data_IF_449165931161
#
_entry.id   IF_449165931161
#
_cell.length_a   1.000
_cell.length_b   1.000
_cell.length_c   1.000
_cell.angle_alpha   90.00
_cell.angle_beta   90.00
_cell.angle_gamma   90.00
#
_symmetry.space_group_name_H-M   'P 1'
#
loop_
_entity.id
_entity.type
_entity.pdbx_description
1 polymer ?
#
# COMPACT_ATOMS: atom_id res chain seq x y z
N UNK A 1 17.85 2.05 11.23
CA UNK A 1 17.35 1.93 9.76
C UNK A 1 15.78 0.70 10.63
N UNK A 2 14.75 1.18 10.81
CA UNK A 2 13.93 0.30 11.33
C UNK A 2 13.64 -0.29 9.69
N UNK A 3 14.31 -1.34 8.93
CA UNK A 3 13.68 -1.55 7.72
C UNK A 3 12.73 -3.00 8.18
N UNK A 4 11.54 -2.45 7.69
CA UNK A 4 10.07 -3.95 7.66
C UNK A 4 10.33 -5.17 7.13
N UNK A 5 11.39 -5.35 5.95
CA UNK A 5 11.58 -6.85 5.46
C UNK A 5 12.72 -6.96 5.54
N UNK A 6 13.21 -8.35 4.68
CA UNK A 6 14.32 -9.35 4.45
C UNK A 6 14.90 -8.43 3.68
N UNK A 7 15.76 -7.68 4.11
CA UNK A 7 16.59 -6.39 3.07
C UNK A 7 18.28 -7.23 2.82
N UNK A 8 18.75 -7.16 1.59
CA UNK A 8 20.14 -7.29 1.44
C UNK A 8 20.93 -5.41 1.44
N UNK A 9 21.22 -5.31 2.15
CA UNK A 9 22.24 -3.96 1.76
C UNK A 9 23.86 -4.30 1.86
N UNK A 10 24.22 -3.37 1.13
CA UNK A 10 25.65 -3.24 1.06
C UNK A 10 26.33 -2.16 1.71
N UNK A 11 26.29 -2.08 2.73
CA UNK A 11 26.85 -1.19 3.31
C UNK A 11 28.52 -1.29 4.49
N UNK A 12 29.26 -0.25 3.83
CA UNK A 12 30.83 -0.75 4.01
C UNK A 12 31.58 -1.66 3.25
N UNK A 13 31.36 -1.93 2.51
CA UNK A 13 31.98 -3.26 1.33
C UNK A 13 31.44 -4.55 1.91
N UNK A 14 30.51 -4.94 3.14
CA UNK A 14 30.14 -5.87 3.62
C UNK A 14 28.13 -6.14 3.59
N UNK A 15 28.22 -7.17 2.98
CA UNK A 15 26.97 -7.67 3.16
C UNK A 15 26.00 -7.70 4.43
N UNK A 16 25.04 -6.68 4.46
CA UNK A 16 24.56 -7.10 6.00
C UNK A 16 22.94 -7.19 5.86
N UNK A 17 22.33 -8.16 6.37
CA UNK A 17 20.95 -9.09 6.11
C UNK A 17 20.07 -8.43 7.24
N UNK A 18 19.50 -7.50 7.30
CA UNK A 18 18.23 -6.63 8.72
C UNK A 18 16.81 -7.85 8.23
N UNK A 19 16.28 -8.63 9.02
CA UNK A 19 15.48 -9.51 9.13
C UNK A 19 14.11 -9.06 10.58
N UNK A 20 13.28 -8.97 10.53
CA UNK A 20 12.11 -8.85 11.16
C UNK A 20 11.16 -9.94 11.26
N UNK A 21 11.61 -11.04 11.18
CA UNK A 21 10.46 -12.09 11.22
C UNK A 21 9.90 -12.54 12.62
N UNK A 22 8.58 -12.59 12.90
CA UNK A 22 7.91 -13.71 14.06
C UNK A 22 7.68 -14.88 13.46
N UNK A 23 7.75 -15.56 14.09
CA UNK A 23 7.41 -17.10 13.59
C UNK A 23 6.84 -17.90 14.80
N UNK A 24 5.90 -18.76 14.35
CA UNK A 24 4.78 -19.08 15.98
C UNK A 24 4.94 -20.34 15.12
N UNK A 25 4.53 -21.32 16.24
CA UNK A 25 4.63 -22.42 16.44
C UNK A 25 3.34 -23.34 17.02
N UNK A 26 2.73 -24.12 16.40
CA UNK A 26 0.94 -24.47 16.67
C UNK A 26 1.30 -25.72 17.07
N UNK A 27 0.51 -26.04 18.52
CA UNK A 27 0.21 -27.43 18.45
C UNK A 27 -0.68 -28.35 17.77
N UNK A 28 -0.91 -30.09 17.84
CA UNK A 28 -2.30 -30.65 17.09
C UNK A 28 -3.53 -30.19 17.09
N UNK A 29 -3.54 -29.33 18.11
CA UNK A 29 -5.11 -28.64 18.12
C UNK A 29 -5.54 -27.25 18.10
N UNK A 30 -4.14 -26.35 17.09
CA UNK A 30 -4.14 -25.36 17.05
C UNK A 30 -3.87 -24.12 17.88
N UNK A 31 -3.30 -24.55 19.07
CA UNK A 31 -2.65 -23.66 20.55
C UNK A 31 -1.45 -23.51 20.35
N UNK A 32 -0.99 -21.81 20.78
CA UNK A 32 0.57 -21.38 19.85
C UNK A 32 0.74 -22.10 21.32
N UNK A 33 2.65 -22.60 20.70
CA UNK A 33 3.88 -22.71 21.98
C UNK A 33 4.27 -21.69 21.96
N UNK A 34 3.79 -20.51 23.10
CA UNK A 34 5.09 -19.21 23.12
C UNK A 34 6.50 -19.64 23.40
N UNK A 35 6.53 -20.47 23.62
CA UNK A 35 8.18 -21.13 24.37
C UNK A 35 9.05 -20.98 23.10
N UNK A 36 8.27 -21.35 21.93
CA UNK A 36 9.09 -21.90 20.82
C UNK A 36 9.24 -20.55 20.13
N UNK A 37 8.83 -19.16 20.25
CA UNK A 37 9.15 -17.98 19.04
C UNK A 37 10.83 -18.25 19.11
N UNK A 38 10.54 -17.63 17.91
CA UNK A 38 12.28 -17.35 17.78
C UNK A 38 13.42 -16.82 18.38
N UNK A 39 13.67 -17.28 19.04
CA UNK A 39 15.23 -16.72 19.72
C UNK A 39 16.34 -16.76 18.81
N UNK A 40 16.45 -15.04 18.19
CA UNK A 40 17.48 -14.83 17.42
C UNK A 40 19.13 -15.38 18.31
N UNK A 41 19.71 -15.78 17.61
CA UNK A 41 20.13 -15.13 15.76
C UNK A 41 19.94 -16.06 15.23
N UNK A 42 19.82 -15.07 13.20
CA UNK A 42 19.72 -15.51 12.08
C UNK A 42 21.22 -16.04 11.80
N UNK A 43 21.42 -17.35 11.57
CA UNK A 43 22.67 -17.75 11.05
C UNK A 43 23.28 -17.80 9.35
N UNK A 44 23.96 -17.36 9.35
CA UNK A 44 24.24 -16.82 7.78
C UNK A 44 25.55 -17.66 7.15
N UNK A 45 25.25 -19.13 6.66
CA UNK A 45 26.64 -19.66 6.25
C UNK A 45 26.76 -19.44 5.04
N UNK A 46 28.40 -18.93 5.40
CA UNK A 46 28.97 -18.68 4.28
C UNK A 46 29.89 -20.04 3.61
N UNK A 47 29.47 -20.72 2.26
CA UNK A 47 29.97 -22.00 1.76
C UNK A 47 31.35 -21.75 1.50
N UNK A 48 32.58 -22.38 1.51
CA UNK A 48 33.44 -22.45 1.00
C UNK A 48 33.68 -22.16 -0.61
N UNK A 49 33.02 -22.33 -1.22
CA UNK A 49 33.30 -22.17 -2.59
C UNK A 49 32.33 -21.72 -3.09
N UNK A 50 32.14 -20.40 -2.52
CA UNK A 50 31.84 -19.33 -3.34
C UNK A 50 30.66 -18.99 -4.21
N UNK A 51 29.42 -18.75 -4.24
CA UNK A 51 28.23 -17.96 -5.11
C UNK A 51 26.82 -18.41 -4.05
N UNK A 52 26.73 -19.42 -2.77
CA UNK A 52 25.78 -19.80 -2.62
C UNK A 52 25.82 -18.86 -0.77
N UNK A 53 24.80 -18.14 -0.51
CA UNK A 53 24.75 -18.16 0.81
C UNK A 53 23.41 -18.94 1.03
N UNK A 54 23.36 -19.53 2.42
CA UNK A 54 22.03 -20.23 2.91
C UNK A 54 21.60 -19.14 4.30
N UNK A 55 20.49 -19.08 4.51
CA UNK A 55 19.73 -18.35 5.14
C UNK A 55 18.78 -18.74 5.82
N UNK A 56 19.18 -19.50 7.41
CA UNK A 56 19.02 -20.37 8.27
C UNK A 56 18.19 -19.37 9.23
N UNK A 57 16.77 -19.60 9.12
CA UNK A 57 15.96 -19.14 10.08
C UNK A 57 15.94 -19.06 11.41
N UNK A 58 15.51 -20.76 11.13
CA UNK A 58 15.91 -21.36 12.52
C UNK A 58 15.93 -22.88 12.22
N UNK A 59 15.76 -24.12 13.30
CA UNK A 59 16.15 -25.41 12.88
C UNK A 59 14.71 -26.05 13.61
N UNK A 60 13.47 -26.15 13.35
CA UNK A 60 12.34 -26.90 13.74
C UNK A 60 12.23 -28.15 13.79
N UNK A 61 12.00 -28.81 14.79
CA UNK A 61 11.95 -30.07 14.81
C UNK A 61 10.76 -30.08 14.84
N UNK A 62 9.73 -30.64 14.16
CA UNK A 62 8.48 -31.07 14.25
C UNK A 62 8.17 -32.05 14.05
N UNK A 63 6.86 -32.63 15.39
CA UNK A 63 6.76 -34.01 15.62
C UNK A 63 5.77 -34.03 14.78
N UNK A 64 5.19 -35.30 14.77
CA UNK A 64 3.98 -35.79 13.99
C UNK A 64 2.98 -35.38 14.24
N UNK A 65 2.28 -34.79 12.63
CA UNK A 65 1.40 -33.65 13.26
C UNK A 65 1.07 -32.41 13.55
N UNK A 66 2.38 -32.05 13.71
CA UNK A 66 2.87 -30.37 13.72
C UNK A 66 3.36 -29.93 12.40
N UNK A 67 2.71 -28.73 12.70
CA UNK A 67 2.90 -27.59 11.19
C UNK A 67 3.93 -26.41 11.69
N UNK A 68 4.83 -26.02 10.65
CA UNK A 68 5.70 -24.79 10.40
C UNK A 68 5.38 -23.69 9.86
N UNK A 69 4.32 -22.40 10.33
CA UNK A 69 3.83 -21.77 9.66
C UNK A 69 5.14 -20.17 9.27
N UNK A 70 5.67 -20.08 8.50
CA UNK A 70 6.66 -18.81 8.47
C UNK A 70 5.79 -17.96 7.49
N UNK A 71 4.69 -17.44 8.13
CA UNK A 71 3.69 -16.00 7.46
C UNK A 71 4.63 -14.64 7.88
N UNK A 72 5.08 -13.81 7.05
CA UNK A 72 4.98 -12.46 7.70
C UNK A 72 3.84 -11.62 7.66
N UNK A 73 3.42 -12.12 9.10
CA UNK A 73 2.22 -11.31 9.34
C UNK A 73 1.69 -9.74 8.98
N UNK A 74 2.94 -8.88 8.68
CA UNK A 74 2.88 -7.93 7.51
C UNK A 74 2.95 -7.80 6.25
N UNK A 75 1.68 -7.69 5.30
CA UNK A 75 1.96 -7.52 4.27
C UNK A 75 2.43 -6.51 3.74
N UNK A 76 3.00 -6.24 2.96
CA UNK A 76 3.65 -4.77 2.50
C UNK A 76 3.32 -4.93 1.06
N UNK A 77 2.56 -3.90 0.47
CA UNK A 77 1.84 -4.13 -0.66
C UNK A 77 2.80 -2.49 -1.31
N UNK A 78 4.04 -3.22 -1.56
CA UNK A 78 5.78 -2.01 -2.18
C UNK A 78 5.05 -0.96 -3.21
N UNK A 79 4.68 -1.71 -4.19
CA UNK A 79 4.23 -1.04 -5.82
C UNK A 79 2.55 -0.64 -5.86
N UNK A 80 2.22 0.22 -6.40
CA UNK A 80 0.94 0.29 -7.02
C UNK A 80 0.65 -0.62 -8.21
N UNK A 81 -0.47 -1.34 -8.29
CA UNK A 81 -0.61 -1.67 -9.91
C UNK A 81 -0.62 -0.98 -10.91
N UNK A 82 -1.71 0.09 -10.08
CA UNK A 82 -1.87 1.38 -11.31
C UNK A 82 -1.67 2.82 -10.38
N UNK A 83 -1.13 3.79 -10.77
CA UNK A 83 -1.51 4.93 -10.43
C UNK A 83 -1.08 6.32 -11.49
N UNK A 84 -1.56 7.41 -10.81
CA UNK A 84 -1.64 8.62 -11.76
C UNK A 84 -2.06 9.75 -11.18
N UNK A 85 -2.11 10.20 -11.88
CA UNK A 85 -3.45 11.62 -11.76
C UNK A 85 -4.29 11.97 -12.95
N UNK A 86 -5.29 12.56 -12.54
CA UNK A 86 -6.43 13.46 -13.34
C UNK A 86 -6.28 14.76 -13.47
N UNK A 87 -6.48 15.12 -14.35
CA UNK A 87 -6.22 16.52 -14.70
C UNK A 87 -7.64 17.03 -15.75
N UNK A 88 -8.16 18.47 -15.22
CA UNK A 88 -9.38 18.75 -15.27
C UNK A 88 -8.67 20.00 -15.79
N UNK A 89 -8.70 20.71 -17.25
CA UNK A 89 -7.69 22.05 -17.53
C UNK A 89 -8.62 23.01 -18.76
N UNK A 90 -8.98 24.18 -17.54
CA UNK A 90 -9.72 25.32 -18.12
C UNK A 90 -8.61 26.55 -18.38
N UNK A 91 -9.27 27.29 -19.62
CA UNK A 91 -8.46 28.43 -19.82
C UNK A 91 -8.46 29.90 -18.77
N UNK A 92 -7.59 30.21 -18.66
CA UNK A 92 -6.98 31.16 -17.30
C UNK A 92 -8.16 32.60 -17.68
N UNK A 93 -8.76 32.94 -18.49
CA UNK A 93 -9.55 33.76 -18.29
C UNK A 93 -11.03 33.66 -17.89
N UNK A 94 -11.07 32.09 -17.62
CA UNK A 94 -12.42 31.17 -16.86
C UNK A 94 -12.35 31.73 -15.31
N UNK A 95 -13.54 32.19 -15.38
CA UNK A 95 -14.10 31.31 -13.93
C UNK A 95 -13.99 29.97 -12.78
N UNK A 96 -14.49 29.75 -11.97
CA UNK A 96 -14.17 28.37 -11.68
C UNK A 96 -14.88 27.48 -12.34
N UNK A 97 -16.01 28.08 -13.11
CA UNK A 97 -17.14 27.21 -13.83
C UNK A 97 -16.48 26.73 -15.08
N UNK A 98 -15.29 27.39 -15.82
CA UNK A 98 -14.68 26.92 -17.20
C UNK A 98 -13.62 26.01 -17.02
N UNK A 99 -13.07 25.98 -15.59
CA UNK A 99 -11.93 24.89 -15.76
C UNK A 99 -12.88 23.38 -15.17
N UNK A 100 -14.31 23.93 -14.53
CA UNK A 100 -15.13 22.31 -14.11
C UNK A 100 -15.50 22.09 -15.85
N UNK A 101 -15.47 22.55 -16.91
CA UNK A 101 -16.36 22.63 -18.22
C UNK A 101 -15.11 22.13 -18.90
N UNK A 102 -13.79 21.73 -18.45
CA UNK A 102 -13.02 21.30 -19.48
C UNK A 102 -13.02 19.79 -19.21
N UNK A 103 -12.48 19.18 -20.63
CA UNK A 103 -11.73 17.69 -20.82
C UNK A 103 -11.20 17.49 -19.85
N UNK A 104 -10.95 15.82 -19.48
CA UNK A 104 -10.73 15.31 -18.36
C UNK A 104 -9.20 14.64 -19.13
N UNK A 105 -8.30 14.55 -18.60
CA UNK A 105 -7.01 13.72 -19.25
C UNK A 105 -6.54 12.92 -18.43
N UNK A 106 -6.10 11.91 -18.42
CA UNK A 106 -5.63 10.79 -17.34
C UNK A 106 -3.84 11.09 -17.84
N UNK A 107 -2.85 11.06 -16.59
CA UNK A 107 -1.46 10.56 -16.86
C UNK A 107 -0.97 10.37 -16.06
N UNK A 108 0.10 9.24 -16.39
CA UNK A 108 0.33 8.09 -15.83
C UNK A 108 2.00 8.85 -15.37
N UNK A 109 1.83 10.21 -15.39
CA UNK A 109 3.29 10.81 -15.99
C UNK A 109 4.23 10.89 -14.14
N UNK A 110 5.29 11.39 -14.51
CA UNK A 110 6.33 11.68 -13.20
C UNK A 110 7.03 13.38 -13.55
N UNK A 111 6.70 14.23 -11.92
CA UNK A 111 5.97 13.69 -10.66
C UNK A 111 4.20 13.84 -10.89
N UNK A 112 3.66 12.84 -9.89
CA UNK A 112 2.46 12.83 -10.00
C UNK A 112 1.88 14.35 -8.84
N UNK A 113 0.75 14.68 -9.30
CA UNK A 113 -0.02 15.92 -9.47
C UNK A 113 -1.28 15.90 -7.91
N UNK A 114 -1.19 17.10 -7.48
CA UNK A 114 -2.47 16.87 -6.42
C UNK A 114 -2.81 18.66 -6.08
N UNK A 115 -4.31 18.61 -6.61
CA UNK A 115 -4.75 20.56 -6.21
C UNK A 115 -4.60 21.10 -7.08
N UNK A 116 -4.71 22.10 -7.15
CA UNK A 116 -4.53 23.39 -8.19
C UNK A 116 -3.41 24.12 -8.44
N UNK A 117 -3.66 24.43 -9.81
CA UNK A 117 -2.06 24.64 -10.63
C UNK A 117 -2.34 25.83 -11.63
N UNK A 118 -1.34 26.71 -11.66
CA UNK A 118 -1.18 27.53 -13.11
C UNK A 118 -0.32 27.72 -14.07
N UNK A 119 -0.10 27.32 -14.98
CA UNK A 119 0.44 27.26 -16.32
C UNK A 119 -0.19 28.46 -17.61
N UNK A 120 0.96 29.55 -17.39
CA UNK A 120 0.89 30.53 -19.13
C UNK A 120 -0.48 31.16 -18.83
N UNK A 121 -1.35 30.46 -19.13
CA UNK A 121 -2.73 30.50 -19.87
C UNK A 121 -4.19 29.64 -19.35
N UNK A 122 -3.54 28.79 -18.45
CA UNK A 122 -4.37 27.82 -18.29
C UNK A 122 -4.70 27.45 -16.64
N UNK A 123 -5.54 27.36 -16.16
CA UNK A 123 -5.65 26.44 -14.94
C UNK A 123 -6.02 25.20 -14.61
N UNK A 124 -5.44 23.99 -13.87
CA UNK A 124 -5.42 22.91 -13.51
C UNK A 124 -6.09 22.47 -12.29
N UNK A 125 -7.33 21.56 -12.44
CA UNK A 125 -6.87 20.76 -11.40
C UNK A 125 -6.47 19.35 -11.29
N UNK A 126 -5.84 18.74 -10.17
CA UNK A 126 -5.31 17.70 -10.45
C UNK A 126 -5.77 16.89 -9.31
N UNK A 127 -6.30 15.06 -9.71
CA UNK A 127 -6.80 14.91 -8.68
C UNK A 127 -5.66 13.31 -8.79
N UNK A 128 -5.20 12.95 -7.96
CA UNK A 128 -4.23 11.27 -7.83
C UNK A 128 -5.41 10.35 -7.54
N UNK A 129 -4.63 9.14 -7.83
CA UNK A 129 -5.50 7.80 -7.75
C UNK A 129 -4.34 6.80 -7.36
N UNK A 130 -4.11 5.81 -6.40
CA UNK A 130 -3.43 4.72 -6.48
C UNK A 130 -4.15 3.70 -6.23
N UNK A 131 -3.90 2.79 -7.22
CA UNK A 131 -4.34 1.07 -6.98
C UNK A 131 -3.12 0.33 -6.41
N UNK A 132 -3.86 -0.72 -5.81
CA UNK A 132 -3.13 -2.14 -4.88
C UNK A 132 -3.74 -2.91 -5.57
N UNK A 133 -3.23 -4.47 -6.02
CA UNK A 133 -3.51 -5.81 -5.83
C UNK A 133 -3.54 -6.12 -4.56
N UNK A 134 -4.59 -6.92 -4.29
CA UNK A 134 -5.03 -7.32 -2.73
C UNK A 134 -5.38 -8.71 -3.05
N UNK A 135 -5.35 -9.48 -3.97
CA UNK A 135 -5.46 -11.13 -4.46
C UNK A 135 -4.90 -11.88 -3.42
N UNK A 136 -4.04 -11.13 -2.35
CA UNK A 136 -2.97 -12.27 -1.41
C UNK A 136 -3.36 -11.81 -0.50
N UNK A 137 -4.13 -10.85 -0.22
CA UNK A 137 -4.90 -10.67 1.44
C UNK A 137 -6.59 -11.63 1.10
N UNK A 138 -6.88 -12.01 0.23
CA UNK A 138 -8.24 -12.72 0.43
C UNK A 138 -8.63 -13.95 1.69
N UNK A 139 -9.92 -13.60 2.08
CA UNK A 139 -9.98 -14.14 2.99
C UNK A 139 -9.38 -14.05 4.34
N UNK A 140 -8.88 -13.19 4.50
CA UNK A 140 -7.43 -12.68 5.51
C UNK A 140 -8.25 -11.63 6.93
N UNK A 141 -8.10 -11.78 7.79
CA UNK A 141 -8.37 -10.89 8.52
C UNK A 141 -7.51 -9.20 9.24
N UNK A 142 -7.69 -8.32 8.53
CA UNK A 142 -6.91 -6.97 9.16
C UNK A 142 -6.47 -7.29 10.78
N UNK A 143 -5.60 -7.26 11.24
CA UNK A 143 -5.52 -6.75 12.57
C UNK A 143 -5.11 -5.27 12.87
N UNK A 144 -4.73 -4.67 12.33
CA UNK A 144 -4.10 -3.03 12.03
C UNK A 144 -5.03 -2.10 11.12
N UNK A 145 -4.98 -1.02 11.36
CA UNK A 145 -5.39 0.18 10.18
C UNK A 145 -4.15 0.17 9.04
N UNK A 146 -5.04 -0.21 7.68
CA UNK A 146 -3.25 0.16 7.03
C UNK A 146 -2.73 1.79 7.08
N UNK A 147 -1.63 1.50 6.78
CA UNK A 147 -0.55 2.25 6.72
C UNK A 147 -0.18 2.63 5.16
N UNK A 148 -0.61 3.76 4.58
CA UNK A 148 -0.33 4.81 3.41
C UNK A 148 1.41 5.11 3.71
N UNK A 149 2.44 4.66 2.85
CA UNK A 149 3.58 5.43 3.01
C UNK A 149 4.32 6.02 1.75
N UNK A 150 5.02 7.53 1.28
CA UNK A 150 5.32 7.83 0.00
C UNK A 150 6.46 8.52 0.45
N UNK A 151 7.06 9.44 -0.34
CA UNK A 151 8.21 10.03 -0.73
C UNK A 151 7.53 11.66 -1.26
N UNK A 152 6.87 12.16 -0.41
CA UNK A 152 6.81 13.93 -0.79
C UNK A 152 8.27 14.23 -1.60
N UNK A 153 7.98 15.18 -2.83
CA UNK A 153 9.00 15.86 -3.34
C UNK A 153 8.55 16.86 -4.09
N UNK A 154 7.51 17.89 -3.65
CA UNK A 154 6.88 19.61 -4.11
C UNK A 154 7.31 20.24 -2.83
N UNK A 155 6.66 21.29 -3.23
CA UNK A 155 6.12 22.32 -2.19
C UNK A 155 4.88 21.56 -1.25
N UNK A 156 4.70 21.93 0.41
CA UNK A 156 3.80 21.32 1.15
C UNK A 156 2.60 21.70 0.69
N UNK A 157 1.62 20.85 0.61
CA UNK A 157 0.51 20.93 0.25
C UNK A 157 -0.28 21.08 1.60
N UNK A 158 -1.00 21.70 1.79
CA UNK A 158 -1.83 22.04 2.96
C UNK A 158 -3.57 21.76 2.51
N UNK A 159 -4.07 21.02 3.39
CA UNK A 159 -5.11 20.67 3.26
C UNK A 159 -5.96 19.72 2.39
N UNK A 160 -5.32 18.80 2.20
CA UNK A 160 -5.83 17.82 1.17
C UNK A 160 -6.56 16.48 1.87
N UNK A 161 -7.14 15.67 1.17
CA UNK A 161 -7.75 14.59 1.11
C UNK A 161 -7.56 13.54 1.15
N UNK A 162 -7.29 12.66 1.31
CA UNK A 162 -7.42 11.03 1.09
C UNK A 162 -8.46 10.27 1.03
N UNK A 163 -9.53 10.00 -0.57
CA UNK A 163 -10.57 9.68 -0.20
C UNK A 163 -10.99 7.91 -0.54
N UNK A 164 -11.48 6.95 -0.21
CA UNK A 164 -11.92 5.65 -0.56
C UNK A 164 -12.22 5.79 -2.33
N UNK A 165 -11.95 4.74 -3.27
CA UNK A 165 -12.65 4.50 -4.31
C UNK A 165 -13.01 3.12 -3.89
N UNK A 166 -14.45 3.30 -4.13
CA UNK A 166 -15.27 1.52 -3.72
C UNK A 166 -16.22 1.31 -5.30
N UNK A 167 -16.52 2.31 -6.04
CA UNK A 167 -16.95 1.98 -7.20
C UNK A 167 -16.56 1.04 -8.67
N UNK A 168 -15.49 1.36 -8.62
CA UNK A 168 -14.84 0.35 -9.68
C UNK A 168 -12.73 0.64 -9.59
N UNK A 169 -12.05 -0.24 -10.04
CA UNK A 169 -10.64 0.49 -10.05
C UNK A 169 -10.44 1.23 -11.06
N UNK A 170 -9.20 2.01 -10.40
CA UNK A 170 -8.92 2.72 -11.26
C UNK A 170 -8.31 2.36 -12.72
N UNK A 171 -7.81 1.38 -12.63
CA UNK A 171 -7.47 0.63 -14.18
C UNK A 171 -8.15 0.32 -14.69
N UNK A 172 -9.64 0.37 -14.58
CA UNK A 172 -10.82 0.06 -15.39
C UNK A 172 -11.81 1.07 -15.43
N UNK A 173 -11.59 2.34 -14.52
CA UNK A 173 -12.14 3.45 -15.14
C UNK A 173 -12.27 4.33 -15.80
N UNK A 174 -13.65 5.06 -16.85
CA UNK A 174 -13.16 5.84 -17.21
C UNK A 174 -12.66 7.23 -16.35
N UNK A 175 -12.31 8.26 -17.69
CA UNK A 175 -11.82 9.40 -16.68
C UNK A 175 -12.58 10.46 -16.20
N UNK A 176 -14.29 10.09 -16.62
CA UNK A 176 -15.46 10.99 -16.18
C UNK A 176 -15.43 10.44 -14.33
N UNK A 177 -15.74 9.10 -14.50
CA UNK A 177 -15.89 8.59 -13.37
C UNK A 177 -14.71 8.34 -12.12
N UNK A 178 -13.80 7.85 -12.47
CA UNK A 178 -12.16 8.14 -11.64
C UNK A 178 -12.23 9.94 -11.03
N UNK A 179 -12.77 10.91 -11.56
CA UNK A 179 -12.56 11.87 -11.48
C UNK A 179 -13.69 11.94 -10.20
N UNK A 180 -15.04 11.79 -10.84
CA UNK A 180 -16.06 11.83 -9.36
C UNK A 180 -15.89 11.05 -8.29
N UNK A 181 -15.43 9.73 -8.25
CA UNK A 181 -15.28 8.96 -7.38
C UNK A 181 -13.79 9.33 -6.47
N UNK A 182 -13.04 9.96 -7.00
CA UNK A 182 -12.03 10.88 -5.93
C UNK A 182 -12.33 11.86 -5.43
N UNK A 183 -13.55 12.08 -5.38
CA UNK A 183 -14.06 13.40 -4.72
C UNK A 183 -15.67 12.91 -4.01
N UNK A 184 -15.84 11.67 -4.18
CA UNK A 184 -16.78 10.60 -3.85
C UNK A 184 -16.68 10.29 -2.24
N UNK A 185 -17.69 10.68 -1.61
CA UNK A 185 -17.92 9.26 0.06
C UNK A 185 -17.31 10.66 0.90
N UNK A 186 -16.81 9.95 2.07
CA UNK A 186 -16.22 10.55 3.47
C UNK A 186 -14.79 9.81 3.40
N UNK A 187 -13.70 10.84 3.56
CA UNK A 187 -12.13 11.09 3.59
C UNK A 187 -12.06 9.86 4.08
N UNK A 188 -11.06 9.26 4.35
CA UNK A 188 -9.96 8.53 5.26
C UNK A 188 -9.20 9.50 6.37
N UNK A 189 -8.90 10.33 5.61
CA UNK A 189 -7.68 11.22 6.10
C UNK A 189 -8.23 12.98 5.40
N UNK A 190 -7.99 13.46 6.45
CA UNK A 190 -8.88 14.70 5.89
C UNK A 190 -8.91 15.60 7.96
N UNK A 191 -7.66 16.97 7.58
CA UNK A 191 -6.83 17.00 7.05
C UNK A 191 -5.68 15.93 6.30
N UNK A 192 -5.46 16.41 4.94
CA UNK A 192 -3.91 15.40 4.44
C UNK A 192 -3.00 16.71 4.25
N UNK A 193 -2.03 16.70 4.35
CA UNK A 193 -0.70 17.28 4.31
C UNK A 193 0.41 16.64 3.32
N UNK A 194 1.01 17.15 2.10
CA UNK A 194 2.09 16.88 1.84
C UNK A 194 3.36 17.16 2.30
N UNK A 195 4.04 16.46 2.30
CA UNK A 195 5.51 16.88 3.20
C UNK A 195 7.03 16.33 2.26
N UNK A 196 8.26 17.39 2.35
CA UNK A 196 8.98 16.73 1.36
C UNK A 196 9.40 15.85 2.57
N UNK A 197 10.10 14.97 2.07
CA UNK A 197 10.43 13.58 2.38
C UNK A 197 10.02 12.31 2.55
N UNK A 198 9.95 11.31 3.46
CA UNK A 198 9.59 10.12 3.34
C UNK A 198 8.22 10.55 4.78
N UNK A 199 7.15 10.28 4.48
CA UNK A 199 5.82 10.84 5.21
C UNK A 199 5.24 9.18 5.46
N UNK A 200 4.47 8.84 6.06
CA UNK A 200 3.59 7.96 6.85
C UNK A 200 2.45 8.59 7.42
N UNK A 201 1.10 7.85 6.32
CA UNK A 201 -0.09 8.20 7.27
C UNK A 201 -1.12 6.79 7.57
N UNK A 202 -1.61 6.98 8.52
CA UNK A 202 -2.20 5.74 9.22
C UNK A 202 -3.82 6.62 8.75
N UNK A 203 -3.95 5.12 7.51
CA UNK A 203 -5.54 5.44 6.88
C UNK A 203 -6.67 5.51 7.96
N UNK A 204 -7.10 5.08 8.82
CA UNK A 204 -7.97 5.30 10.14
C UNK A 204 -8.83 3.47 9.89
N UNK A 205 -9.55 3.72 10.67
CA UNK A 205 -10.89 2.70 10.76
C UNK A 205 -11.81 2.35 9.34
N UNK A 206 -11.97 3.32 8.67
CA UNK A 206 -13.19 3.27 8.03
C UNK A 206 -12.06 2.69 6.11
N UNK A 207 -11.23 2.87 6.47
CA UNK A 207 -9.93 2.46 5.26
C UNK A 207 -9.64 1.06 5.40
N UNK A 208 -9.25 0.70 7.15
CA UNK A 208 -9.56 -0.62 7.68
C UNK A 208 -10.64 -1.79 7.53
N UNK A 209 -12.03 -1.16 7.90
CA UNK A 209 -13.38 -1.51 7.26
C UNK A 209 -13.67 -2.24 5.85
N UNK A 210 -13.31 -0.80 4.78
CA UNK A 210 -13.68 -0.94 3.26
C UNK A 210 -12.34 -2.09 2.60
N UNK A 211 -11.02 -1.73 3.04
CA UNK A 211 -10.13 -3.00 2.63
C UNK A 211 -10.78 -4.68 3.33
N UNK A 212 -10.84 -4.46 4.48
CA UNK A 212 -11.51 -5.80 5.04
C UNK A 212 -12.80 -6.25 4.21
N UNK A 213 -13.65 -5.41 3.96
CA UNK A 213 -14.62 -5.71 3.06
C UNK A 213 -14.33 -6.04 1.67
N UNK A 214 -13.18 -5.24 1.03
CA UNK A 214 -12.82 -5.89 -0.39
C UNK A 214 -11.92 -7.55 -0.11
N UNK A 215 -10.89 -7.76 0.80
CA UNK A 215 -10.49 -8.86 1.30
C UNK A 215 -11.49 -10.24 1.17
N UNK A 216 -12.66 -9.77 1.51
CA UNK A 216 -13.74 -10.69 1.52
C UNK A 216 -14.69 -11.01 0.57
N UNK A 217 -14.59 -10.35 -0.01
CA UNK A 217 -15.12 -9.94 -1.53
C UNK A 217 -14.31 -10.40 -2.43
N UNK A 218 -14.87 -11.19 -3.79
CA UNK A 218 -14.36 -11.49 -5.00
C UNK A 218 -13.41 -10.14 -5.72
N UNK A 219 -13.37 -9.20 -5.08
CA UNK A 219 -12.53 -7.73 -5.68
C UNK A 219 -10.75 -8.21 -5.15
N UNK A 220 -10.17 -7.93 -6.31
CA UNK A 220 -8.76 -8.05 -6.21
C UNK A 220 -8.10 -6.70 -5.83
N UNK A 221 -8.21 -5.73 -5.94
CA UNK A 221 -7.86 -4.48 -5.52
C UNK A 221 -8.33 -3.72 -4.33
N UNK A 222 -7.33 -2.93 -3.88
CA UNK A 222 -8.15 -1.32 -3.92
C UNK A 222 -7.35 -0.45 -3.81
N UNK A 223 -8.10 0.76 -4.11
CA UNK A 223 -7.94 2.04 -4.28
C UNK A 223 -7.95 3.06 -3.55
N UNK A 224 -7.37 4.54 -3.20
CA UNK A 224 -7.39 5.48 -3.09
C UNK A 224 -7.18 7.10 -3.81
N UNK A 225 -8.01 7.63 -3.24
CA UNK A 225 -8.34 9.08 -4.61
C UNK A 225 -7.46 9.76 -3.54
N UNK A 226 -6.73 10.93 -4.07
CA UNK A 226 -6.54 12.31 -3.32
C UNK A 226 -6.69 13.42 -4.36
N UNK A 227 -7.28 14.25 -3.20
CA UNK A 227 -8.15 15.71 -4.30
C UNK A 227 -7.15 16.76 -2.90
N UNK A 228 -7.21 17.99 -3.42
CA UNK A 228 -7.23 19.52 -2.75
C UNK A 228 -8.58 19.15 -1.98
N UNK A 229 -9.23 20.23 -1.01
CA UNK A 229 -9.92 20.95 -0.46
C UNK A 229 -10.98 21.72 -2.09
N UNK A 230 -12.16 21.68 -1.59
CA UNK A 230 -13.26 22.01 -2.11
C UNK A 230 -13.12 23.22 -3.36
N UNK A 231 -12.07 24.06 -3.27
CA UNK A 231 -11.53 24.86 -4.39
C UNK A 231 -10.31 24.56 -5.36
N UNK A 232 -10.14 23.09 -5.27
CA UNK A 232 -9.05 22.86 -6.28
C UNK A 232 -8.91 23.65 -7.77
N UNK A 233 -9.73 24.26 -8.71
CA UNK A 233 -9.99 25.17 -9.23
C UNK A 233 -9.30 26.90 -9.43
N UNK A 234 -9.48 27.16 -7.98
CA UNK A 234 -9.22 28.52 -7.50
C UNK A 234 -8.17 28.86 -6.81
N UNK A 235 -7.04 27.79 -6.40
CA UNK A 235 -5.80 27.57 -6.26
C UNK A 235 -4.80 28.33 -7.05
N UNK A 236 -4.10 29.42 -6.30
CA UNK A 236 -3.17 30.66 -7.17
C UNK A 236 -2.23 30.04 -7.31
N UNK A 237 -1.56 29.07 -6.56
CA UNK A 237 -0.45 28.21 -6.24
C UNK A 237 -0.09 27.35 -7.71
N UNK A 238 1.51 27.08 -7.49
CA UNK A 238 1.72 26.00 -7.99
C UNK A 238 1.53 24.59 -7.71
N UNK A 239 0.69 23.45 -8.91
CA UNK A 239 0.34 22.21 -8.23
C UNK A 239 1.25 21.71 -7.28
N UNK A 240 0.84 20.87 -6.29
CA UNK A 240 1.44 20.36 -5.51
C UNK A 240 2.13 18.90 -5.68
N UNK A 241 3.00 18.18 -5.74
CA UNK A 241 3.97 16.80 -6.00
C UNK A 241 3.90 16.11 -5.34
N UNK A 242 2.93 15.24 -5.26
CA UNK A 242 2.80 14.74 -4.20
C UNK A 242 3.56 13.16 -3.96
N UNK A 243 4.54 12.62 -5.28
CA UNK A 243 5.75 11.84 -5.48
C UNK A 243 5.73 11.47 -6.82
N UNK A 244 7.30 10.89 -7.13
CA UNK A 244 8.15 10.72 -8.52
C UNK A 244 7.77 9.03 -8.81
N UNK A 245 7.22 8.95 -9.82
CA UNK A 245 7.13 7.24 -10.05
C UNK A 245 8.70 7.09 -10.06
N UNK A 246 9.45 6.38 -10.05
CA UNK A 246 10.29 5.41 -9.94
C UNK A 246 11.71 5.89 -8.76
N UNK A 247 10.79 7.13 -7.89
CA UNK A 247 11.47 7.22 -6.44
C UNK A 247 10.98 6.23 -5.38
N UNK A 248 11.14 5.97 -4.25
CA UNK A 248 10.36 5.52 -3.32
C UNK A 248 8.78 5.20 -3.78
N UNK A 249 8.07 4.23 -4.11
CA UNK A 249 6.97 4.19 -4.82
C UNK A 249 5.85 4.40 -3.67
N UNK A 250 4.57 4.24 -3.84
CA UNK A 250 3.59 4.76 -2.72
C UNK A 250 3.33 3.46 -2.04
N UNK A 251 3.52 2.94 -1.04
CA UNK A 251 3.19 1.69 -0.07
C UNK A 251 2.38 1.43 0.64
N UNK A 252 1.42 0.71 0.09
CA UNK A 252 0.36 0.28 1.12
C UNK A 252 1.04 -0.87 2.45
N UNK A 253 1.02 -0.75 3.47
CA UNK A 253 1.36 -1.87 4.64
C UNK A 253 0.01 -2.36 4.90
N UNK A 254 -0.14 -3.55 5.40
CA UNK A 254 -0.86 -4.06 5.71
C UNK A 254 -0.52 -5.38 7.11
N UNK A 255 -1.47 -4.98 8.16
CA UNK A 255 -1.34 -6.16 8.83
C UNK A 255 -2.63 -7.28 8.97
N UNK A 256 -2.29 -8.69 9.06
CA UNK A 256 -3.59 -9.43 8.61
C UNK A 256 -3.00 -10.83 9.59
N UNK A 257 -4.07 -11.91 9.23
CA UNK A 257 -4.08 -12.60 9.93
C UNK A 257 -4.75 -13.50 9.03
N UNK A 258 -3.80 -14.74 8.04
CA UNK A 258 -4.60 -15.01 6.75
C UNK A 258 -5.79 -16.19 7.08
N UNK A 259 -6.74 -16.38 6.26
CA UNK A 259 -7.30 -17.62 6.11
C UNK A 259 -7.06 -18.77 7.12
N UNK A 260 -7.89 -19.23 8.21
CA UNK A 260 -7.95 -20.50 8.57
C UNK A 260 -8.31 -21.49 7.51
N UNK A 261 -7.74 -22.29 6.93
CA UNK A 261 -7.94 -23.63 6.09
C UNK A 261 -7.99 -24.80 7.22
N UNK A 262 -8.72 -25.59 7.67
CA UNK A 262 -8.91 -26.42 8.16
C UNK A 262 -8.13 -27.60 7.24
N UNK A 263 -7.12 -28.73 7.58
CA UNK A 263 -6.40 -29.18 6.88
C UNK A 263 -7.65 -30.20 7.17
N UNK A 264 -7.79 -30.85 6.02
CA UNK A 264 -8.49 -31.82 5.56
C UNK A 264 -7.89 -33.07 6.11
N UNK A 265 -7.66 -33.58 7.31
CA UNK A 265 -7.21 -34.88 7.46
C UNK A 265 -7.95 -35.83 7.61
N UNK A 266 -9.42 -36.27 6.76
CA UNK A 266 -9.88 -37.35 6.74
C UNK A 266 -9.98 -37.63 5.72
N UNK A 267 -8.81 -38.12 4.99
CA UNK A 267 -8.60 -38.91 4.01
C UNK A 267 -7.91 -40.71 3.98
N UNK A 268 -6.64 -40.61 5.14
CA UNK A 268 -5.48 -41.44 5.31
C UNK A 268 -5.70 -42.35 6.03
N UNK A 269 -6.98 -42.29 6.92
CA UNK A 269 -6.98 -43.83 7.79
C UNK A 269 -7.81 -44.82 7.66
N UNK A 270 -8.18 -45.27 6.31
CA UNK A 270 -8.82 -47.18 5.92
C UNK A 270 -7.69 -47.58 5.26
N UNK A 271 -6.84 -48.13 5.48
CA UNK A 271 -6.58 -49.51 4.52
C UNK A 271 -5.19 -49.61 5.31
N UNK A 272 -5.25 -50.62 6.33
CA UNK A 272 -4.06 -52.44 6.12
C UNK A 272 -4.58 -52.29 7.62
#
# INVERSE_FOLDING_TARGET
IDEPFLAFCKADGKLAVAENLYSMVFNPDGSEKTEKCLQRPVKVETHAQGMKADFVYGNWVLAQDESLEIDPATATLSDPTKDGHIKRAGDADGDYANCMAADLTRELSNPVYIGGGYSFDRRYAYRTFTEWDISSLAGGTLTANPVFRYKGVGSDATDGEINPLTEEAPSVATDANLWEYIASGIAYVDPFSVSIGINSINLGVSAKSDLQTAMNAPQSWFATGFQSAADECLTTGDADRFYRIGELPPTLYVEYTPPYTPENKSAGMAAK
#
